data_IF_949178408887
#
_entry.id   IF_949178408887
#
_cell.length_a   1.000
_cell.length_b   1.000
_cell.length_c   1.000
_cell.angle_alpha   90.00
_cell.angle_beta   90.00
_cell.angle_gamma   90.00
#
_symmetry.space_group_name_H-M   'P 1'
#
loop_
_entity.id
_entity.type
_entity.pdbx_description
1 polymer ?
#
# COMPACT_ATOMS: atom_id res chain seq x y z
N UNK A 1 1.55 11.20 3.09
CA UNK A 1 0.17 11.74 3.08
C UNK A 1 -0.79 10.52 3.02
N UNK A 2 -1.66 10.49 3.48
CA UNK A 2 -2.87 9.44 3.45
C UNK A 2 -4.07 10.05 2.66
N UNK A 3 -4.19 9.84 1.48
CA UNK A 3 -5.62 9.92 0.77
C UNK A 3 -6.55 8.81 0.51
N UNK A 4 -8.12 9.03 0.63
CA UNK A 4 -8.56 8.22 -0.36
C UNK A 4 -8.51 8.21 -1.33
N UNK A 5 -8.74 6.92 -2.28
CA UNK A 5 -8.44 6.92 -3.61
C UNK A 5 -8.87 5.10 -4.08
N UNK A 6 -8.91 5.47 -5.44
CA UNK A 6 -9.74 3.65 -5.94
C UNK A 6 -8.77 3.31 -6.77
N UNK A 7 -8.61 1.81 -7.12
CA UNK A 7 -7.82 1.27 -7.82
C UNK A 7 -8.60 0.12 -8.84
N UNK A 8 -8.33 0.65 -10.54
CA UNK A 8 -9.17 -0.24 -11.27
C UNK A 8 -8.98 -1.52 -10.89
N UNK A 9 -10.36 -2.52 -11.21
CA UNK A 9 -10.50 -3.84 -10.82
C UNK A 9 -9.28 -4.41 -11.83
N UNK A 10 -8.82 -4.20 -12.69
CA UNK A 10 -8.19 -4.78 -13.97
C UNK A 10 -6.60 -4.87 -13.52
N UNK A 11 -6.36 -3.45 -12.45
CA UNK A 11 -4.97 -3.14 -12.06
C UNK A 11 -4.85 -4.04 -10.58
N UNK A 12 -5.91 -4.90 -9.75
CA UNK A 12 -6.28 -5.15 -8.79
C UNK A 12 -5.49 -6.62 -8.87
N UNK A 13 -4.60 -7.19 -7.91
CA UNK A 13 -4.04 -8.37 -7.54
C UNK A 13 -5.38 -8.98 -7.20
N UNK A 14 -5.24 -10.73 -7.78
CA UNK A 14 -6.40 -11.62 -7.18
C UNK A 14 -6.69 -11.47 -5.81
N UNK A 15 -6.35 -11.64 -5.31
CA UNK A 15 -6.27 -11.66 -3.62
C UNK A 15 -7.41 -10.32 -3.35
N UNK A 16 -7.36 -9.05 -4.12
CA UNK A 16 -7.67 -7.99 -3.89
C UNK A 16 -9.20 -7.99 -4.64
N UNK A 17 -8.79 -8.27 -5.86
CA UNK A 17 -9.99 -7.98 -6.87
C UNK A 17 -11.18 -8.92 -6.52
N UNK A 18 -10.82 -10.25 -5.71
CA UNK A 18 -12.56 -11.13 -5.18
C UNK A 18 -13.61 -10.08 -4.48
N UNK A 19 -14.42 -10.12 -5.17
CA UNK A 19 -16.13 -9.40 -4.45
C UNK A 19 -15.65 -8.19 -3.93
N UNK A 20 -14.70 -7.26 -4.81
CA UNK A 20 -14.97 -5.94 -4.69
C UNK A 20 -15.51 -5.13 -5.60
N UNK A 21 -16.12 -3.79 -5.17
CA UNK A 21 -16.29 -2.74 -6.87
C UNK A 21 -15.53 -2.65 -7.35
N UNK A 22 -16.00 -1.95 -8.70
CA UNK A 22 -15.10 -0.86 -9.68
C UNK A 22 -15.30 0.39 -9.97
N UNK A 23 -14.30 1.41 -9.25
CA UNK A 23 -12.49 0.90 -8.51
C UNK A 23 -13.10 0.27 -7.19
N UNK A 24 -11.76 -0.51 -6.93
CA UNK A 24 -11.67 -1.34 -6.12
C UNK A 24 -11.10 0.45 -4.98
N UNK A 25 -11.99 0.44 -3.67
CA UNK A 25 -11.72 1.47 -2.48
C UNK A 25 -10.62 1.43 -1.70
N UNK A 26 -9.36 2.48 -2.09
CA UNK A 26 -7.84 2.42 -1.79
C UNK A 26 -7.40 3.20 -0.59
N UNK A 27 -6.81 3.34 0.42
CA UNK A 27 -6.14 4.58 1.11
C UNK A 27 -4.74 4.47 0.18
N UNK A 28 -4.41 6.00 -0.45
CA UNK A 28 -3.07 5.80 -1.44
C UNK A 28 -2.13 6.76 -0.33
N UNK A 29 -0.99 5.89 -0.45
CA UNK A 29 0.48 6.62 0.07
C UNK A 29 0.99 7.56 -0.77
N UNK A 30 0.70 8.86 -0.69
CA UNK A 30 1.48 9.64 -2.03
C UNK A 30 3.07 9.83 -1.55
N UNK A 31 3.61 10.09 -0.61
CA UNK A 31 5.23 9.87 -0.31
C UNK A 31 5.12 9.39 1.12
N UNK A 32 6.28 8.83 0.31
CA UNK A 32 7.19 7.59 1.97
C UNK A 32 9.08 8.24 1.73
N UNK A 33 9.57 9.47 2.13
CA UNK A 33 10.75 9.40 2.32
C UNK A 33 11.47 9.63 3.37
N UNK A 34 12.82 9.03 3.26
CA UNK A 34 13.89 9.20 4.59
C UNK A 34 14.90 10.00 3.94
N UNK A 35 15.75 10.77 4.97
CA UNK A 35 16.84 11.49 4.78
C UNK A 35 17.96 10.63 4.40
N UNK A 36 18.64 11.03 3.69
CA UNK A 36 20.28 10.08 2.86
C UNK A 36 20.85 9.15 4.29
N UNK A 37 20.84 10.28 5.13
CA UNK A 37 21.81 10.20 6.51
C UNK A 37 21.33 8.97 7.12
N UNK A 38 20.39 8.27 6.81
CA UNK A 38 18.84 7.80 8.11
C UNK A 38 18.20 6.51 6.85
N UNK A 39 18.65 6.28 5.51
CA UNK A 39 18.45 5.56 4.99
C UNK A 39 18.85 4.10 5.82
N UNK A 40 18.15 3.33 5.28
CA UNK A 40 18.26 1.51 5.83
C UNK A 40 18.87 1.75 7.83
N UNK A 41 18.44 2.60 8.29
CA UNK A 41 18.74 2.98 9.89
C UNK A 41 17.25 2.19 10.53
N UNK A 42 16.20 1.76 9.80
CA UNK A 42 14.75 1.84 10.36
C UNK A 42 13.79 3.02 10.08
N UNK A 43 13.48 4.09 9.99
CA UNK A 43 12.92 5.48 10.28
C UNK A 43 12.03 4.64 8.89
N UNK A 44 12.42 4.21 7.72
CA UNK A 44 11.47 4.12 6.57
C UNK A 44 10.69 3.21 7.19
N UNK A 45 10.81 1.55 7.97
CA UNK A 45 9.84 0.47 8.00
C UNK A 45 8.55 1.61 9.48
N UNK A 46 9.51 2.21 10.15
CA UNK A 46 8.68 2.91 11.36
C UNK A 46 7.57 3.60 10.21
N UNK A 47 7.57 4.62 9.38
CA UNK A 47 6.63 5.35 8.50
C UNK A 47 5.88 4.37 8.17
N UNK A 48 6.49 3.62 7.28
CA UNK A 48 5.56 2.54 6.49
C UNK A 48 4.61 2.10 7.59
N UNK A 49 5.04 1.62 8.83
CA UNK A 49 4.08 0.82 9.80
C UNK A 49 3.16 1.60 10.63
N UNK A 50 3.58 2.94 10.54
CA UNK A 50 2.67 4.35 10.74
C UNK A 50 1.18 4.12 9.96
N UNK A 51 1.84 4.35 8.74
CA UNK A 51 0.85 4.38 7.52
C UNK A 51 0.07 3.14 7.53
N UNK A 52 0.27 2.30 7.25
CA UNK A 52 -0.17 0.91 7.62
C UNK A 52 -1.53 0.88 8.62
N UNK A 53 -1.02 1.41 10.04
CA UNK A 53 -1.49 1.22 10.64
C UNK A 53 -3.25 2.54 11.10
N UNK A 54 -3.04 3.97 10.70
CA UNK A 54 -3.65 4.84 9.92
C UNK A 54 -5.02 4.02 8.72
N UNK A 55 -4.21 3.64 7.94
CA UNK A 55 -5.20 2.96 6.97
C UNK A 55 -6.00 1.98 7.55
N UNK A 56 -5.62 1.51 8.56
CA UNK A 56 -6.36 -0.04 9.31
C UNK A 56 -7.32 0.61 9.86
N UNK A 57 -7.73 1.39 10.35
CA UNK A 57 -8.20 2.49 11.61
C UNK A 57 -9.42 3.08 10.09
N UNK A 58 -8.67 4.09 9.81
CA UNK A 58 -9.66 4.52 8.71
C UNK A 58 -10.54 3.09 7.75
N UNK A 59 -10.11 2.23 7.80
CA UNK A 59 -10.51 0.90 6.77
C UNK A 59 -11.78 0.73 7.32
N UNK A 60 -12.13 0.62 8.94
CA UNK A 60 -13.10 0.44 9.78
C UNK A 60 -14.49 1.30 9.82
N UNK A 61 -13.95 2.49 9.17
CA UNK A 61 -15.28 3.79 8.76
C UNK A 61 -15.62 3.49 7.31
N UNK A 62 -14.39 3.50 6.46
CA UNK A 62 -14.78 4.11 4.94
C UNK A 62 -14.69 3.04 3.97
N UNK A 63 -14.31 1.99 4.76
CA UNK A 63 -14.59 0.42 3.42
C UNK A 63 -13.10 0.39 2.68
N UNK A 64 -12.08 1.24 3.05
CA UNK A 64 -11.10 0.67 2.30
C UNK A 64 -10.11 -0.70 2.71
N UNK A 65 -9.55 -1.20 1.31
CA UNK A 65 -9.18 -2.63 1.32
C UNK A 65 -8.23 -3.08 1.60
N UNK A 66 -6.96 -1.36 1.14
CA UNK A 66 -5.70 -1.91 1.14
C UNK A 66 -4.77 -0.52 0.72
N UNK A 67 -4.04 -0.51 1.32
CA UNK A 67 -2.87 0.43 0.61
C UNK A 67 -2.48 0.46 -0.59
N UNK A 68 -2.18 1.60 -1.57
CA UNK A 68 -2.16 1.67 -2.55
C UNK A 68 -0.71 2.81 -2.37
N UNK A 69 0.69 2.18 -3.38
CA UNK A 69 1.29 3.14 -3.70
C UNK A 69 1.96 3.09 -4.98
N UNK A 70 2.88 4.25 -5.33
CA UNK A 70 2.74 4.12 -6.82
C UNK A 70 4.58 4.38 -6.44
N UNK A 71 5.44 3.09 -6.62
CA UNK A 71 7.02 3.05 -6.63
C UNK A 71 7.86 4.30 -7.53
N UNK A 72 8.65 4.77 -6.98
CA UNK A 72 9.38 5.64 -8.34
C UNK A 72 10.60 5.18 -8.69
N UNK A 73 11.19 3.93 -8.00
CA UNK A 73 12.44 3.29 -8.70
C UNK A 73 11.92 2.09 -7.93
N UNK A 74 12.92 0.73 -8.54
CA UNK A 74 12.80 -0.71 -8.64
C UNK A 74 13.22 -0.85 -7.02
N UNK A 75 13.77 -0.24 -6.54
CA UNK A 75 14.29 0.10 -5.19
C UNK A 75 13.56 0.03 -4.26
N UNK A 76 12.83 1.27 -4.37
CA UNK A 76 11.39 1.13 -3.75
C UNK A 76 10.36 0.26 -3.60
N UNK A 77 10.27 -0.27 -5.11
CA UNK A 77 9.44 -1.09 -5.06
C UNK A 77 10.01 -2.43 -4.55
N UNK A 78 11.10 -2.94 -4.79
CA UNK A 78 11.82 -4.02 -3.69
C UNK A 78 11.50 -3.85 -2.12
N UNK A 79 11.89 -2.94 -1.31
CA UNK A 79 11.56 -2.17 -0.52
C UNK A 79 9.98 -2.39 -0.06
N UNK A 80 9.24 -2.18 -1.14
CA UNK A 80 7.94 -2.33 -0.62
C UNK A 80 7.20 -3.45 -0.49
N UNK A 81 7.77 -4.74 -1.41
CA UNK A 81 7.50 -6.34 -1.67
C UNK A 81 8.12 -6.64 -0.43
N UNK A 82 9.16 -6.60 -0.32
CA UNK A 82 9.42 -7.00 1.35
C UNK A 82 8.73 -6.70 2.55
N UNK A 83 7.89 -5.71 2.31
CA UNK A 83 6.72 -5.88 3.35
C UNK A 83 5.42 -6.51 3.13
N UNK A 84 5.03 -6.94 1.98
CA UNK A 84 4.38 -8.01 1.93
C UNK A 84 2.74 -7.21 0.84
N UNK A 85 3.49 -5.72 0.27
CA UNK A 85 3.21 -5.46 -1.15
C UNK A 85 3.15 -6.08 -2.54
N UNK A 86 2.17 -6.31 -2.71
CA UNK A 86 2.17 -6.98 -3.94
C UNK A 86 1.79 -6.06 -5.47
N UNK A 87 2.68 -6.09 -6.69
CA UNK A 87 2.38 -5.45 -7.42
C UNK A 87 1.13 -5.81 -8.47
N UNK A 88 0.67 -4.60 -9.17
CA UNK A 88 -0.12 -4.69 -9.86
C UNK A 88 0.32 -5.60 -11.26
N UNK A 89 -0.68 -6.34 -11.67
CA UNK A 89 -0.42 -7.21 -12.92
C UNK A 89 -0.04 -6.66 -14.34
N UNK A 90 -0.50 -4.98 -14.43
CA UNK A 90 -0.79 -4.69 -15.38
C UNK A 90 0.34 -3.23 -15.23
N UNK A 91 0.78 -2.78 -13.89
CA UNK A 91 1.42 -2.12 -13.91
C UNK A 91 2.81 -2.02 -12.54
N UNK A 92 3.83 -2.63 -12.94
CA UNK A 92 4.23 -3.17 -11.88
C UNK A 92 5.04 -2.10 -10.75
N UNK A 93 5.39 -0.90 -10.99
CA UNK A 93 5.35 0.01 -10.21
C UNK A 93 4.10 0.46 -9.31
N UNK A 94 2.97 0.11 -9.69
CA UNK A 94 1.78 0.04 -8.55
C UNK A 94 1.57 -0.91 -7.76
N UNK A 95 2.12 -0.91 -6.46
CA UNK A 95 2.05 -1.79 -5.50
C UNK A 95 0.64 -1.51 -4.38
N UNK A 96 0.22 -2.60 -4.11
CA UNK A 96 -0.90 -2.71 -2.63
C UNK A 96 -0.61 -3.65 -2.07
N UNK A 97 -0.61 -3.60 -0.55
CA UNK A 97 -0.91 -3.77 0.56
C UNK A 97 -2.31 -4.39 1.15
N UNK A 98 -2.64 -5.54 1.25
CA UNK A 98 -4.13 -5.98 1.55
C UNK A 98 -4.36 -5.65 3.02
N UNK A 99 -5.21 -4.86 3.21
CA UNK A 99 -5.56 -4.96 4.69
C UNK A 99 -6.41 -6.22 5.29
N UNK A 100 -6.64 -7.03 4.65
CA UNK A 100 -7.45 -8.35 5.23
C UNK A 100 -5.96 -9.33 5.91
N UNK A 101 -5.18 -9.43 4.99
CA UNK A 101 -3.93 -9.64 5.80
C UNK A 101 -2.80 -9.10 6.96
N UNK A 102 -3.10 -7.78 6.62
CA UNK A 102 -2.79 -7.14 7.51
C UNK A 102 -3.11 -7.16 9.44
N UNK A 103 -4.06 -8.17 9.35
CA UNK A 103 -4.54 -8.36 10.70
C UNK A 103 -3.92 -9.37 11.96
N UNK A 104 -3.00 -10.00 11.22
CA UNK A 104 -2.33 -11.29 11.76
C UNK A 104 -0.93 -10.66 12.31
N UNK A 105 -1.54 -10.20 13.82
CA UNK A 105 -0.43 -9.93 14.35
C UNK A 105 -0.35 -10.76 15.54
#
# INVERSE_FOLDING_TARGET
>A
CLSSGGLDLADAPGSIRRNMPDPVPMAVLGRLAVDANWQSKGPGVALLQDAVLRTSQAAAILGIRGLLVHAISDEAKTFYERYGFQASPKNPMTLVLSLKTARSG
#
